data_IF_126280149134
#
_entry.id   IF_126280149134
#
_cell.length_a   1.000
_cell.length_b   1.000
_cell.length_c   1.000
_cell.angle_alpha   90.00
_cell.angle_beta   90.00
_cell.angle_gamma   90.00
#
_symmetry.space_group_name_H-M   'P 1'
#
loop_
_entity.id
_entity.type
_entity.pdbx_description
1 polymer ?
#
# COMPACT_ATOMS: atom_id res chain seq x y z
N UNK A 1 -20.58 9.50 -5.69
CA UNK A 1 -20.18 9.11 -4.32
C UNK A 1 -19.81 10.30 -3.75
N UNK A 2 -20.75 11.30 -2.97
CA UNK A 2 -20.05 12.17 -2.13
C UNK A 2 -19.54 12.64 -1.16
N UNK A 3 -18.21 13.20 -1.37
CA UNK A 3 -17.15 13.84 -0.15
C UNK A 3 -17.87 14.34 0.94
N UNK A 4 -18.14 14.28 2.10
CA UNK A 4 -18.30 15.34 3.43
C UNK A 4 -17.73 15.83 3.86
N UNK A 5 -18.30 16.90 3.93
CA UNK A 5 -16.70 18.40 3.67
C UNK A 5 -16.18 19.04 5.24
N UNK A 6 -16.55 17.66 6.12
CA UNK A 6 -15.74 17.50 7.31
C UNK A 6 -14.74 17.31 7.25
N UNK A 7 -13.65 18.21 7.98
CA UNK A 7 -12.30 18.05 8.26
C UNK A 7 -11.69 17.45 9.48
N UNK A 8 -12.55 16.13 9.56
CA UNK A 8 -11.95 15.32 11.34
C UNK A 8 -10.77 14.68 10.77
N UNK A 9 -10.30 14.03 12.12
CA UNK A 9 -9.80 13.07 11.71
C UNK A 9 -9.47 12.01 10.77
N UNK A 10 -9.04 12.11 9.57
CA UNK A 10 -8.81 10.76 8.89
C UNK A 10 -8.53 9.61 9.56
N UNK A 11 -8.97 8.37 9.26
CA UNK A 11 -7.96 7.08 9.55
C UNK A 11 -8.03 6.61 7.47
N UNK A 12 -6.87 6.38 7.22
CA UNK A 12 -6.64 6.02 5.87
C UNK A 12 -6.30 4.09 6.37
N UNK A 13 -6.83 3.59 5.61
CA UNK A 13 -6.67 2.00 5.29
C UNK A 13 -5.37 1.94 4.09
N UNK A 14 -4.15 1.40 4.21
CA UNK A 14 -3.38 1.08 3.42
C UNK A 14 -3.71 -0.74 3.33
N UNK A 15 -3.35 -1.47 2.31
CA UNK A 15 -3.28 -2.80 2.73
C UNK A 15 -3.06 -3.98 1.37
N UNK A 16 -2.09 -5.01 1.33
CA UNK A 16 -1.94 -5.77 0.58
C UNK A 16 -2.95 -6.91 0.92
N UNK A 17 -3.85 -7.28 -0.40
CA UNK A 17 -4.48 -8.43 -0.27
C UNK A 17 -4.41 -9.13 -0.99
N UNK A 18 -4.11 -10.80 -0.33
CA UNK A 18 -3.46 -11.74 -0.91
C UNK A 18 -5.20 -12.58 -0.70
N UNK A 19 -5.39 -13.07 -1.63
CA UNK A 19 -6.89 -13.42 -1.79
C UNK A 19 -6.71 -15.27 -1.46
N UNK A 20 -7.29 -15.60 -0.60
CA UNK A 20 -7.81 -16.65 0.17
C UNK A 20 -6.35 -17.19 1.00
N UNK A 21 -5.54 -16.34 1.08
CA UNK A 21 -4.32 -15.97 2.71
C UNK A 21 -4.38 -15.12 3.34
N UNK A 22 -4.66 -14.19 3.16
CA UNK A 22 -4.11 -12.65 4.19
C UNK A 22 -4.57 -11.90 3.86
N UNK A 23 -4.73 -10.60 4.60
CA UNK A 23 -4.78 -9.30 4.34
C UNK A 23 -4.34 -8.32 5.42
N UNK A 24 -3.02 -8.26 4.85
CA UNK A 24 -2.30 -7.11 5.21
C UNK A 24 -2.04 -5.61 5.46
N UNK A 25 -2.63 -5.01 6.38
CA UNK A 25 -2.67 -3.61 6.57
C UNK A 25 -2.33 -2.85 7.59
N UNK A 26 -1.72 -1.62 7.21
CA UNK A 26 -1.89 -0.61 8.10
C UNK A 26 -2.43 0.28 8.31
N UNK A 27 -2.89 0.73 9.19
CA UNK A 27 -3.86 2.29 9.63
C UNK A 27 -2.79 3.48 10.01
N UNK A 28 -3.08 4.51 9.55
CA UNK A 28 -2.50 5.70 8.96
C UNK A 28 -3.73 7.02 9.45
N UNK A 29 -3.55 7.67 10.61
CA UNK A 29 -4.31 8.78 10.80
C UNK A 29 -3.68 9.85 9.92
N UNK A 30 -4.80 10.21 9.23
CA UNK A 30 -4.12 11.80 8.42
C UNK A 30 -4.18 10.76 6.24
N UNK A 31 -3.40 10.88 6.16
CA UNK A 31 -3.25 10.27 4.40
C UNK A 31 -1.97 9.79 4.86
N UNK A 32 -2.17 8.15 3.97
CA UNK A 32 -1.09 7.85 3.44
C UNK A 32 0.64 8.42 2.60
N UNK A 33 1.47 8.65 3.20
CA UNK A 33 2.52 9.14 2.32
C UNK A 33 3.58 8.19 1.95
N UNK A 34 4.93 8.42 1.05
CA UNK A 34 5.35 7.23 0.18
C UNK A 34 6.45 6.52 1.19
N UNK A 35 7.44 6.91 2.23
CA UNK A 35 7.36 6.53 3.17
C UNK A 35 6.60 5.04 3.77
N UNK A 36 5.63 5.79 4.42
CA UNK A 36 5.12 4.51 4.93
C UNK A 36 4.30 3.15 4.37
N UNK A 37 4.41 3.74 2.47
CA UNK A 37 3.66 2.87 1.33
C UNK A 37 5.32 2.12 1.18
N UNK A 38 6.25 2.84 1.33
CA UNK A 38 8.06 1.86 1.00
C UNK A 38 7.94 0.92 2.48
N UNK A 39 7.72 1.28 3.30
CA UNK A 39 7.81 0.29 4.64
C UNK A 39 7.42 -0.59 4.90
N UNK A 40 5.80 -0.62 4.35
CA UNK A 40 4.89 -1.88 4.24
C UNK A 40 5.21 -2.71 2.74
N UNK A 41 5.72 -2.00 1.69
CA UNK A 41 6.44 -3.12 0.51
C UNK A 41 7.74 -3.81 1.18
N UNK A 42 8.31 -2.68 1.73
CA UNK A 42 9.73 -3.79 2.28
C UNK A 42 9.77 -4.50 3.19
N UNK A 43 8.56 -4.67 4.24
CA UNK A 43 8.03 -5.47 5.35
C UNK A 43 8.05 -6.97 4.05
N UNK A 44 6.60 -6.71 3.30
CA UNK A 44 6.44 -8.09 2.60
C UNK A 44 7.41 -8.68 1.44
N UNK A 45 8.36 -7.52 1.01
CA UNK A 45 9.53 -8.26 0.02
C UNK A 45 10.16 -9.37 1.25
N UNK A 46 10.85 -8.73 2.53
CA UNK A 46 11.77 -9.89 3.26
C UNK A 46 10.87 -10.82 4.09
N UNK A 47 9.36 -10.76 3.78
CA UNK A 47 8.42 -12.06 3.97
C UNK A 47 8.47 -12.84 3.07
N UNK A 48 8.30 -12.71 1.79
CA UNK A 48 8.50 -12.91 0.45
C UNK A 48 9.47 -13.96 0.71
N UNK A 49 10.96 -13.36 0.61
CA UNK A 49 12.36 -13.93 0.21
C UNK A 49 12.12 -14.66 1.21
N UNK A 50 12.03 -14.78 2.47
CA UNK A 50 11.77 -16.04 3.81
C UNK A 50 11.79 -17.13 3.39
N UNK A 51 10.04 -16.87 3.11
CA UNK A 51 9.11 -18.02 2.22
C UNK A 51 9.56 -18.55 1.04
N UNK A 52 10.35 -17.96 0.03
CA UNK A 52 11.14 -18.24 -1.28
C UNK A 52 10.26 -18.34 -2.20
N UNK A 53 9.51 -17.02 -1.95
CA UNK A 53 7.82 -16.95 -2.96
C UNK A 53 8.11 -15.78 -3.68
N UNK A 54 8.15 -15.86 -4.89
CA UNK A 54 7.78 -14.88 -6.09
C UNK A 54 6.29 -14.35 -5.28
N UNK A 55 6.35 -12.63 -5.00
CA UNK A 55 5.12 -12.05 -4.82
C UNK A 55 4.96 -11.29 -6.29
N UNK A 56 3.71 -10.94 -6.38
CA UNK A 56 3.47 -10.26 -7.43
C UNK A 56 2.66 -9.65 -6.74
N UNK A 57 2.85 -7.85 -6.65
CA UNK A 57 1.92 -6.58 -6.04
C UNK A 57 1.44 -6.17 -7.24
N UNK A 58 -0.22 -5.60 -6.94
CA UNK A 58 -0.92 -5.09 -7.42
C UNK A 58 -0.94 -3.44 -7.65
N UNK A 59 -1.13 -2.17 -7.91
CA UNK A 59 -1.06 -1.32 -7.88
C UNK A 59 -1.76 -0.38 -8.22
N UNK A 60 -3.33 0.52 -8.33
CA UNK A 60 -4.10 1.45 -8.69
C UNK A 60 -3.46 2.44 -9.30
N UNK A 61 -2.00 2.75 -9.52
CA UNK A 61 -1.68 3.87 -10.18
C UNK A 61 -1.79 5.54 -9.14
N UNK A 62 -2.13 5.25 -8.04
CA UNK A 62 -2.32 6.24 -6.87
C UNK A 62 -1.19 7.13 -7.56
N UNK A 63 -1.10 8.82 -6.89
CA UNK A 63 -0.07 9.41 -6.94
C UNK A 63 1.62 8.87 -6.13
N UNK A 64 0.56 7.99 -4.99
CA UNK A 64 1.88 7.42 -4.35
C UNK A 64 2.41 6.39 -4.40
N UNK A 65 2.08 5.96 -5.66
CA UNK A 65 2.96 5.02 -6.54
C UNK A 65 3.58 5.79 -7.51
N UNK A 66 3.64 7.15 -8.19
CA UNK A 66 3.94 7.80 -8.94
C UNK A 66 5.24 8.37 -8.20
N UNK A 67 5.75 7.88 -6.57
CA UNK A 67 6.73 8.69 -6.16
C UNK A 67 7.85 8.42 -6.86
N UNK A 68 8.86 8.86 -6.71
CA UNK A 68 10.43 8.55 -7.26
C UNK A 68 10.98 7.06 -6.62
N UNK A 69 11.06 7.51 -5.17
CA UNK A 69 11.54 6.42 -3.92
C UNK A 69 10.68 5.26 -4.35
N UNK A 70 9.49 5.21 -4.31
CA UNK A 70 8.58 4.05 -4.81
C UNK A 70 8.87 3.32 -6.44
N UNK A 71 9.05 4.28 -7.60
CA UNK A 71 9.77 3.58 -8.64
C UNK A 71 11.25 2.93 -8.40
N UNK A 72 11.52 3.61 -7.90
CA UNK A 72 13.28 2.87 -7.68
C UNK A 72 13.33 1.95 -6.86
N UNK A 73 12.18 1.41 -5.84
CA UNK A 73 11.91 0.00 -5.02
C UNK A 73 11.60 -0.72 -6.42
N UNK A 74 10.27 -0.51 -6.98
CA UNK A 74 10.12 -1.37 -8.22
C UNK A 74 10.82 -1.54 -9.10
N UNK A 75 12.27 -0.59 -9.88
CA UNK A 75 12.86 -0.99 -10.40
C UNK A 75 14.22 -2.34 -9.92
N UNK A 76 14.18 -1.73 -8.34
CA UNK A 76 15.49 -2.61 -7.87
C UNK A 76 15.09 -4.24 -7.43
N UNK A 77 14.30 -4.62 -8.50
CA UNK A 77 13.83 -6.35 -8.99
C UNK A 77 13.34 -7.46 -7.20
N UNK A 78 13.59 -6.58 -5.93
CA UNK A 78 12.85 -7.47 -4.95
C UNK A 78 11.63 -7.25 -4.96
N UNK A 79 10.82 -6.49 -5.44
CA UNK A 79 9.12 -6.98 -6.00
C UNK A 79 8.49 -7.04 -7.26
N UNK A 80 8.10 -7.56 -8.19
CA UNK A 80 7.60 -7.75 -9.20
C UNK A 80 6.12 -7.03 -9.07
N UNK A 81 5.57 -5.79 -9.93
CA UNK A 81 4.43 -5.23 -8.77
C UNK A 81 4.07 -5.34 -10.85
N UNK A 82 2.61 -5.95 -10.20
CA UNK A 82 1.63 -5.75 -11.56
C UNK A 82 -0.12 -5.46 -11.01
N UNK A 83 0.11 -3.90 -11.40
CA UNK A 83 -1.75 -3.34 -10.95
C UNK A 83 -3.08 -3.78 -10.38
N UNK A 84 -2.95 -3.48 -9.23
CA UNK A 84 -4.36 -3.21 -8.15
C UNK A 84 -4.27 -3.26 -6.51
N UNK A 85 -3.99 -1.62 -5.75
CA UNK A 85 -4.13 -2.14 -4.54
C UNK A 85 -5.07 -1.06 -3.94
N UNK A 86 -5.89 -1.59 -2.66
CA UNK A 86 -6.57 -1.05 -2.15
C UNK A 86 -6.75 0.26 -1.02
N UNK A 87 -6.57 1.58 -1.46
CA UNK A 87 -6.72 2.92 -0.63
C UNK A 87 -7.97 2.63 -0.73
N UNK A 88 -8.36 2.91 0.88
CA UNK A 88 -10.03 3.62 1.41
C UNK A 88 -9.66 4.50 2.18
N UNK A 89 -10.03 5.93 2.18
CA UNK A 89 -9.91 6.84 3.37
C UNK A 89 -11.78 6.88 4.14
N UNK A 90 -11.31 5.99 5.79
CA UNK A 90 -12.56 6.12 6.71
C UNK A 90 -12.66 7.43 7.46
N UNK A 91 -13.77 8.53 7.39
CA UNK A 91 -14.09 9.34 8.41
C UNK A 91 -14.30 8.63 9.65
N UNK A 92 -13.76 9.08 10.73
CA UNK A 92 -13.93 8.68 12.01
C UNK A 92 -14.69 9.67 12.66
N UNK A 93 -16.06 9.57 12.67
CA UNK A 93 -17.12 10.90 13.43
C UNK A 93 -16.62 10.58 14.72
#
# INVERSE_FOLDING_TARGET
MEQTKRRGRRLSIIGLFQPLVSFVYGLVIGGVNCKSYIQMMEREAIEAEKLGRMRVIVQDNSPIDKCQEVQKLCQSGKLRVYTSFFYRNILLE
#
